data_IF_733077125629
#
_entry.id   IF_733077125629
#
_cell.length_a   1.000
_cell.length_b   1.000
_cell.length_c   1.000
_cell.angle_alpha   90.00
_cell.angle_beta   90.00
_cell.angle_gamma   90.00
#
_symmetry.space_group_name_H-M   'P 1'
#
loop_
_entity.id
_entity.type
_entity.pdbx_description
1 polymer ?
#
# COMPACT_ATOMS: atom_id res chain seq x y z
N UNK A 1 74.59 41.78 49.11
CA UNK A 1 75.43 41.74 49.97
C UNK A 1 73.90 41.86 50.91
N UNK A 2 73.65 40.74 51.66
CA UNK A 2 73.41 39.78 52.36
C UNK A 2 72.69 38.84 52.65
N UNK A 3 72.88 37.32 52.28
CA UNK A 3 73.42 36.32 53.30
C UNK A 3 71.98 35.71 53.53
N UNK A 4 72.49 34.11 53.93
CA UNK A 4 71.69 33.05 53.41
C UNK A 4 71.35 32.52 54.73
N UNK A 5 70.39 31.27 54.97
CA UNK A 5 69.95 30.08 55.34
C UNK A 5 70.03 29.98 56.71
N UNK A 6 69.12 29.66 57.47
CA UNK A 6 68.90 27.95 57.58
C UNK A 6 67.57 27.72 58.61
N UNK A 7 66.51 27.07 58.04
CA UNK A 7 66.27 25.33 58.37
C UNK A 7 65.98 25.45 60.04
N UNK A 8 64.40 24.37 60.07
CA UNK A 8 64.52 23.70 60.92
C UNK A 8 63.82 22.35 59.99
N UNK A 9 63.79 21.57 60.86
CA UNK A 9 63.96 19.69 60.16
C UNK A 9 62.59 19.36 61.07
N UNK A 10 62.01 18.45 60.00
CA UNK A 10 60.53 17.54 60.93
C UNK A 10 60.91 16.27 59.35
N UNK A 11 60.51 15.29 59.82
CA UNK A 11 60.85 13.90 59.50
C UNK A 11 59.69 13.30 59.21
N UNK A 12 59.43 12.24 57.56
CA UNK A 12 59.10 11.25 57.84
C UNK A 12 57.30 11.11 57.42
N UNK A 13 56.70 9.84 56.71
CA UNK A 13 56.77 8.96 56.04
C UNK A 13 56.12 8.84 53.98
N UNK A 14 57.04 7.68 53.71
CA UNK A 14 56.14 7.27 52.33
C UNK A 14 55.02 6.84 52.92
N UNK A 15 53.79 6.73 52.26
CA UNK A 15 53.15 6.11 51.80
C UNK A 15 52.53 5.69 50.33
N UNK A 16 52.42 4.77 49.94
CA UNK A 16 51.97 4.54 48.64
C UNK A 16 50.62 3.48 48.60
N UNK A 17 49.93 4.43 48.49
CA UNK A 17 48.50 3.87 48.61
C UNK A 17 47.89 3.23 46.93
N UNK A 18 48.67 2.26 46.77
CA UNK A 18 47.57 0.94 46.06
C UNK A 18 46.35 1.13 46.15
N UNK A 19 45.39 1.98 45.20
CA UNK A 19 44.03 1.76 45.23
C UNK A 19 44.22 0.20 44.75
N UNK A 20 43.77 -0.64 45.49
CA UNK A 20 42.86 -1.83 45.21
C UNK A 20 41.72 -1.49 43.93
N UNK A 21 41.53 -1.82 43.12
CA UNK A 21 40.34 -1.62 42.42
C UNK A 21 39.47 -2.83 43.28
N UNK A 22 38.85 -2.59 43.93
CA UNK A 22 37.51 -3.80 44.40
C UNK A 22 37.24 -4.21 43.08
N UNK A 23 36.96 -5.47 43.46
CA UNK A 23 36.43 -6.90 42.69
C UNK A 23 34.97 -6.22 42.48
N UNK A 24 34.38 -5.54 43.29
CA UNK A 24 32.85 -5.15 43.51
C UNK A 24 32.50 -3.87 42.51
N UNK A 25 33.51 -2.68 42.33
CA UNK A 25 33.45 -1.85 41.26
C UNK A 25 34.27 -2.32 39.90
N UNK A 26 34.94 -3.43 39.71
CA UNK A 26 35.25 -4.07 38.35
C UNK A 26 34.07 -4.85 38.07
N UNK A 27 33.24 -5.39 39.03
CA UNK A 27 32.06 -6.18 38.26
C UNK A 27 30.57 -5.57 38.17
N UNK A 28 30.52 -4.00 38.97
CA UNK A 28 29.55 -3.10 38.80
C UNK A 28 30.06 -2.36 37.58
N UNK A 29 31.00 -2.20 36.85
CA UNK A 29 31.24 -1.55 35.92
C UNK A 29 31.18 -2.69 34.25
N UNK A 30 31.78 -4.10 34.88
CA UNK A 30 31.45 -5.21 33.39
C UNK A 30 29.85 -5.36 33.67
N UNK A 31 28.77 -5.33 34.39
CA UNK A 31 27.62 -5.50 34.32
C UNK A 31 27.10 -4.29 33.71
N UNK A 32 27.34 -3.06 33.95
CA UNK A 32 27.01 -1.73 33.10
C UNK A 32 27.72 -2.34 31.35
N UNK A 33 28.43 -2.38 31.30
CA UNK A 33 29.03 -2.89 29.99
C UNK A 33 28.46 -3.76 29.38
N UNK A 34 28.02 -4.60 29.99
CA UNK A 34 26.78 -5.87 29.12
C UNK A 34 25.88 -5.38 29.11
N UNK A 35 24.98 -4.63 29.81
CA UNK A 35 23.80 -4.37 29.72
C UNK A 35 24.02 -3.31 28.86
N UNK A 36 24.65 -2.13 28.50
CA UNK A 36 25.08 -0.99 27.41
C UNK A 36 24.60 -1.85 26.14
N UNK A 37 25.71 -2.66 26.11
CA UNK A 37 26.23 -4.01 24.93
C UNK A 37 24.79 -4.54 24.61
N UNK A 38 24.06 -4.88 25.44
CA UNK A 38 22.66 -6.01 25.60
C UNK A 38 21.82 -4.55 25.09
N UNK A 39 21.63 -3.26 24.96
CA UNK A 39 20.67 -2.35 24.97
C UNK A 39 21.20 -1.58 23.40
N UNK A 40 22.07 -1.81 22.76
CA UNK A 40 22.72 -1.83 21.53
C UNK A 40 22.24 -2.91 20.70
N UNK A 41 22.00 -4.09 20.85
CA UNK A 41 21.66 -4.99 20.01
C UNK A 41 20.13 -5.06 19.66
N UNK A 42 19.35 -4.08 20.23
CA UNK A 42 18.01 -4.07 19.74
C UNK A 42 17.37 -3.31 19.28
N UNK A 43 18.35 -2.82 18.46
CA UNK A 43 17.93 -2.14 17.32
C UNK A 43 18.65 -2.34 15.82
N UNK A 44 18.35 -3.69 15.87
CA UNK A 44 18.15 -4.06 13.97
C UNK A 44 17.07 -3.90 13.86
N UNK A 45 17.25 -2.24 13.24
CA UNK A 45 16.13 -2.29 12.40
C UNK A 45 15.71 -3.11 11.45
N UNK A 46 14.38 -3.87 11.41
CA UNK A 46 13.58 -4.72 10.57
C UNK A 46 13.49 -3.35 9.86
N UNK A 47 14.48 -3.81 8.64
CA UNK A 47 14.05 -2.58 7.78
C UNK A 47 13.06 -3.63 6.78
N UNK A 48 11.92 -3.30 6.53
CA UNK A 48 11.28 -4.12 5.87
C UNK A 48 12.08 -4.58 4.64
N UNK A 49 11.82 -5.43 3.95
CA UNK A 49 12.46 -6.51 3.43
C UNK A 49 11.48 -5.50 1.86
N UNK A 50 11.94 -4.77 1.20
CA UNK A 50 11.63 -3.92 -0.19
C UNK A 50 10.72 -5.33 -0.73
N UNK A 51 9.27 -5.21 -0.33
CA UNK A 51 8.29 -6.39 -0.84
C UNK A 51 8.51 -5.82 -2.14
N UNK A 52 8.71 -6.98 -3.24
CA UNK A 52 8.29 -6.29 -5.44
C UNK A 52 7.20 -7.60 -5.19
N UNK A 53 6.13 -6.63 -4.84
CA UNK A 53 5.14 -6.80 -5.37
C UNK A 53 4.43 -6.94 -6.79
N UNK A 54 5.73 -7.67 -7.57
CA UNK A 54 5.42 -7.42 -9.12
C UNK A 54 5.30 -5.98 -10.16
N UNK A 55 5.19 -6.18 -11.40
CA UNK A 55 4.75 -5.20 -12.09
C UNK A 55 3.34 -4.72 -11.82
N UNK A 56 3.10 -4.03 -11.57
CA UNK A 56 1.55 -3.09 -11.31
C UNK A 56 1.67 -2.42 -12.16
N UNK A 57 0.62 -2.13 -13.23
CA UNK A 57 0.28 -1.59 -14.77
C UNK A 57 -0.43 -0.46 -14.24
N UNK A 58 0.56 0.93 -15.05
CA UNK A 58 -0.42 1.97 -14.64
C UNK A 58 -1.73 1.82 -15.41
N UNK A 59 -2.38 3.18 -14.99
CA UNK A 59 -3.77 3.30 -15.15
C UNK A 59 -3.90 3.83 -16.80
N UNK A 60 -5.17 3.47 -17.30
CA UNK A 60 -5.18 4.17 -18.82
C UNK A 60 -5.43 5.30 -19.11
N UNK A 61 -6.49 5.65 -17.70
CA UNK A 61 -6.84 7.84 -17.44
C UNK A 61 -4.94 8.02 -17.01
N UNK A 62 -5.08 9.10 -17.22
CA UNK A 62 -3.77 9.77 -17.33
C UNK A 62 -4.00 10.58 -16.15
N UNK A 63 -4.90 11.48 -16.18
CA UNK A 63 -5.18 12.41 -15.14
C UNK A 63 -5.73 12.05 -13.72
N UNK A 64 -5.95 12.84 -12.57
CA UNK A 64 -6.57 12.31 -11.27
C UNK A 64 -6.04 12.53 -10.41
N UNK A 65 -6.64 12.30 -9.25
CA UNK A 65 -5.98 12.66 -7.99
C UNK A 65 -4.91 11.09 -7.87
N UNK A 66 -3.75 11.27 -6.78
CA UNK A 66 -3.03 10.62 -7.33
C UNK A 66 -3.23 9.96 -6.11
N UNK A 67 -4.10 10.06 -4.82
CA UNK A 67 -4.31 9.13 -3.84
C UNK A 67 -5.33 8.36 -4.09
N UNK A 68 -6.21 8.65 -5.16
CA UNK A 68 -7.13 7.80 -5.51
C UNK A 68 -6.82 6.83 -6.56
N UNK A 69 -5.57 7.39 -7.81
CA UNK A 69 -5.34 6.37 -8.60
C UNK A 69 -4.75 5.48 -8.06
N UNK A 70 -3.80 5.58 -7.06
CA UNK A 70 -2.98 4.46 -6.27
C UNK A 70 -3.93 3.62 -5.26
N UNK A 71 -5.41 3.85 -4.76
CA UNK A 71 -6.28 3.10 -4.31
C UNK A 71 -6.43 2.03 -5.71
N UNK A 72 -6.97 2.72 -7.17
CA UNK A 72 -7.45 2.19 -8.21
C UNK A 72 -6.43 0.94 -8.45
N UNK A 73 -5.06 1.35 -8.35
CA UNK A 73 -3.83 0.38 -8.69
C UNK A 73 -3.95 -1.02 -7.34
N UNK A 74 -4.31 -0.13 -6.28
CA UNK A 74 -4.40 -1.15 -4.92
C UNK A 74 -5.65 -1.96 -5.55
N UNK A 75 -6.88 -2.03 -5.91
CA UNK A 75 -7.85 -2.64 -6.16
C UNK A 75 -7.75 -3.65 -6.99
N UNK A 76 -6.57 -3.25 -8.22
CA UNK A 76 -6.01 -3.55 -9.15
C UNK A 76 -5.66 -4.94 -8.94
N UNK A 77 -4.67 -4.74 -7.73
CA UNK A 77 -3.51 -5.96 -7.34
C UNK A 77 -4.11 -6.99 -6.76
N UNK A 78 -5.29 -6.41 -6.39
CA UNK A 78 -6.21 -7.53 -5.83
C UNK A 78 -7.36 -8.14 -6.67
N UNK A 79 -7.37 -7.51 -7.29
CA UNK A 79 -8.96 -8.04 -8.06
C UNK A 79 -8.37 -8.87 -9.78
N UNK A 80 -6.62 -8.10 -10.67
CA UNK A 80 -6.64 -8.38 -11.07
C UNK A 80 -5.13 -8.01 -11.95
N UNK A 81 -4.47 -9.31 -10.66
CA UNK A 81 -2.67 -8.75 -10.94
C UNK A 81 -2.52 -9.87 -11.78
N UNK A 82 -2.47 -9.17 -13.66
CA UNK A 82 -2.09 -9.56 -14.76
C UNK A 82 -1.47 -8.46 -14.57
N UNK A 83 -0.29 -8.72 -16.07
CA UNK A 83 -0.02 -7.74 -17.24
C UNK A 83 -0.98 -7.05 -18.10
N UNK A 84 -2.65 -7.60 -18.15
CA UNK A 84 -2.81 -6.46 -19.07
C UNK A 84 -4.60 -7.11 -18.24
N UNK A 85 -4.74 -6.28 -17.55
CA UNK A 85 -5.60 -6.35 -16.34
C UNK A 85 -6.93 -5.89 -17.10
N UNK A 86 -7.36 -5.24 -17.86
CA UNK A 86 -8.31 -4.48 -18.51
C UNK A 86 -9.38 -5.39 -19.57
N UNK A 87 -8.40 -6.84 -19.66
CA UNK A 87 -9.17 -7.70 -20.63
C UNK A 87 -9.24 -8.84 -20.16
N UNK A 88 -8.72 -9.09 -18.80
CA UNK A 88 -9.08 -10.12 -17.92
C UNK A 88 -10.39 -10.00 -17.82
N UNK A 89 -11.07 -11.69 -17.43
CA UNK A 89 -12.16 -12.37 -17.41
C UNK A 89 -12.05 -12.73 -16.47
N UNK A 90 -12.82 -13.44 -15.35
CA UNK A 90 -13.12 -14.49 -14.41
C UNK A 90 -12.84 -15.69 -14.90
N UNK A 91 -11.39 -16.19 -13.63
CA UNK A 91 -10.54 -17.46 -14.13
C UNK A 91 -9.99 -17.31 -15.01
N UNK A 92 -9.48 -16.04 -15.74
CA UNK A 92 -7.90 -15.50 -16.00
C UNK A 92 -8.10 -15.92 -17.75
N UNK A 93 -8.73 -15.96 -18.25
CA UNK A 93 -9.20 -15.75 -19.52
C UNK A 93 -9.15 -14.21 -20.35
N UNK A 94 -8.64 -14.10 -21.37
CA UNK A 94 -9.01 -12.76 -21.83
C UNK A 94 -9.87 -12.12 -22.75
N UNK A 95 -10.74 -11.30 -22.70
CA UNK A 95 -11.98 -10.95 -24.05
C UNK A 95 -10.84 -9.57 -24.73
N UNK A 96 -11.25 -9.70 -25.97
CA UNK A 96 -10.72 -8.97 -27.38
C UNK A 96 -12.01 -7.60 -27.27
N UNK A 97 -13.50 -7.19 -27.51
CA UNK A 97 -13.96 -6.69 -27.75
C UNK A 97 -14.24 -5.92 -26.35
N UNK A 98 -14.03 -4.58 -25.86
CA UNK A 98 -14.25 -4.05 -24.76
C UNK A 98 -15.51 -3.24 -25.44
N UNK A 99 -16.01 -2.79 -26.58
CA UNK A 99 -17.42 -2.08 -26.68
C UNK A 99 -18.01 -1.98 -25.50
N UNK A 100 -18.28 -2.90 -24.58
CA UNK A 100 -19.65 -2.95 -23.89
C UNK A 100 -18.62 -4.03 -23.03
N UNK A 101 -19.00 -4.16 -21.44
CA UNK A 101 -19.09 -5.00 -20.68
C UNK A 101 -19.43 -6.77 -21.40
N UNK A 102 -18.59 -7.80 -21.27
CA UNK A 102 -18.62 -8.57 -22.08
C UNK A 102 -19.75 -9.35 -21.73
N UNK A 103 -20.25 -9.39 -20.61
CA UNK A 103 -21.44 -10.21 -19.83
C UNK A 103 -21.06 -11.55 -20.34
N UNK A 104 -20.06 -12.53 -20.21
CA UNK A 104 -20.20 -13.84 -20.04
C UNK A 104 -20.36 -14.42 -18.70
N UNK A 105 -20.82 -15.19 -19.13
CA UNK A 105 -21.18 -15.81 -17.48
C UNK A 105 -20.31 -17.26 -17.49
N UNK A 106 -19.49 -17.52 -16.60
CA UNK A 106 -18.20 -18.07 -16.69
C UNK A 106 -18.46 -18.78 -15.17
N UNK A 107 -18.47 -20.00 -15.40
CA UNK A 107 -18.60 -20.87 -14.16
C UNK A 107 -17.52 -21.25 -13.01
N UNK A 108 -18.10 -20.50 -11.84
CA UNK A 108 -17.32 -21.33 -10.93
C UNK A 108 -16.94 -22.75 -10.57
N UNK A 109 -15.89 -22.92 -10.25
CA UNK A 109 -15.04 -24.23 -10.27
C UNK A 109 -15.15 -24.64 -8.58
N UNK A 110 -14.76 -23.51 -8.13
CA UNK A 110 -14.32 -23.87 -6.49
C UNK A 110 -15.09 -22.92 -5.70
N UNK A 111 -14.93 -22.76 -4.47
CA UNK A 111 -15.55 -21.77 -3.23
C UNK A 111 -16.42 -21.84 -2.70
N UNK A 112 -17.29 -20.61 -2.23
CA UNK A 112 -18.55 -20.98 -1.54
C UNK A 112 -19.57 -20.73 -2.59
N UNK A 113 -19.10 -20.32 -3.79
CA UNK A 113 -19.86 -19.68 -4.67
C UNK A 113 -19.87 -20.82 -6.29
N UNK A 114 -19.49 -22.09 -5.82
CA UNK A 114 -18.87 -23.11 -6.92
C UNK A 114 -20.48 -23.94 -7.54
N UNK A 115 -20.55 -24.23 -8.74
CA UNK A 115 -21.38 -24.13 -9.91
C UNK A 115 -22.58 -23.03 -9.98
N UNK A 116 -22.30 -21.91 -9.08
CA UNK A 116 -23.03 -20.96 -9.71
C UNK A 116 -22.28 -20.38 -11.44
N UNK A 117 -22.53 -18.72 -11.54
CA UNK A 117 -21.23 -18.45 -12.71
C UNK A 117 -20.86 -16.74 -12.27
N UNK A 118 -19.71 -16.06 -12.92
CA UNK A 118 -19.64 -14.92 -12.19
C UNK A 118 -19.33 -14.50 -13.73
N UNK A 119 -19.79 -12.98 -14.12
CA UNK A 119 -19.58 -12.44 -15.08
C UNK A 119 -18.17 -11.17 -14.46
N UNK A 120 -17.51 -11.34 -13.60
CA UNK A 120 -16.44 -10.51 -13.58
C UNK A 120 -15.36 -10.54 -14.69
N UNK A 121 -15.30 -8.85 -14.99
CA UNK A 121 -14.37 -8.69 -15.77
C UNK A 121 -13.53 -7.33 -15.91
N UNK A 122 -12.29 -7.14 -16.65
CA UNK A 122 -11.84 -5.74 -16.92
C UNK A 122 -10.96 -5.61 -15.90
N UNK A 123 -10.26 -4.69 -15.46
CA UNK A 123 -9.39 -4.04 -14.44
C UNK A 123 -9.74 -4.53 -13.05
N UNK A 124 -11.19 -4.39 -12.73
CA UNK A 124 -11.58 -3.81 -11.16
C UNK A 124 -12.52 -5.31 -11.12
N UNK A 125 -12.66 -6.34 -12.02
CA UNK A 125 -13.69 -7.19 -11.98
C UNK A 125 -15.12 -6.87 -11.62
N UNK A 126 -15.73 -5.98 -12.59
CA UNK A 126 -16.82 -5.83 -12.75
C UNK A 126 -17.76 -6.54 -12.73
N UNK A 127 -18.93 -7.32 -11.77
CA UNK A 127 -20.20 -7.69 -12.85
C UNK A 127 -20.90 -7.10 -13.41
N UNK A 128 -21.27 -7.42 -14.58
CA UNK A 128 -22.18 -6.74 -15.57
C UNK A 128 -23.30 -5.90 -15.22
N UNK A 129 -24.05 -5.98 -14.18
CA UNK A 129 -25.41 -5.50 -13.18
C UNK A 129 -24.42 -4.16 -12.33
N UNK A 130 -23.00 -4.43 -11.77
CA UNK A 130 -22.43 -3.49 -10.84
C UNK A 130 -21.77 -2.26 -11.87
N UNK A 131 -21.29 -3.08 -13.17
CA UNK A 131 -20.94 -2.10 -14.14
C UNK A 131 -22.18 -1.27 -14.85
N UNK A 132 -23.21 -2.13 -15.85
CA UNK A 132 -24.35 -0.83 -16.03
C UNK A 132 -24.56 0.09 -14.87
N UNK A 133 -24.77 -0.34 -13.88
CA UNK A 133 -25.27 0.71 -12.50
C UNK A 133 -24.43 1.80 -12.31
N UNK A 134 -23.35 1.41 -12.12
CA UNK A 134 -22.01 2.75 -12.07
C UNK A 134 -21.83 3.10 -13.25
N UNK A 135 -21.64 2.29 -14.34
CA UNK A 135 -21.34 3.53 -15.88
C UNK A 135 -22.58 4.28 -16.39
N UNK A 136 -24.00 3.85 -15.51
CA UNK A 136 -24.81 5.13 -16.12
C UNK A 136 -25.01 6.48 -15.13
N UNK A 137 -24.00 6.15 -13.93
CA UNK A 137 -23.73 7.70 -13.33
C UNK A 137 -22.57 8.60 -13.93
N UNK A 138 -21.71 7.53 -14.01
CA UNK A 138 -19.93 7.87 -13.90
C UNK A 138 -19.58 7.87 -15.13
N UNK A 139 -19.86 7.27 -16.16
CA UNK A 139 -19.49 7.20 -17.64
C UNK A 139 -19.73 8.31 -18.17
N UNK A 140 -18.56 8.90 -18.43
CA UNK A 140 -18.48 10.51 -18.96
C UNK A 140 -18.94 10.88 -20.80
N UNK A 141 -19.03 9.96 -21.39
CA UNK A 141 -19.33 9.47 -22.55
C UNK A 141 -20.27 8.06 -22.99
N UNK A 142 -21.82 8.31 -22.78
CA UNK A 142 -22.48 7.23 -22.77
C UNK A 142 -22.90 7.30 -24.65
N UNK A 143 -23.03 6.04 -24.62
CA UNK A 143 -23.54 6.31 -26.52
C UNK A 143 -25.17 5.94 -26.30
N UNK A 144 -25.54 6.78 -26.86
CA UNK A 144 -27.06 6.63 -26.79
C UNK A 144 -27.29 6.12 -28.74
N UNK A 145 -28.22 5.25 -28.32
CA UNK A 145 -28.81 4.66 -29.91
C UNK A 145 -30.18 4.45 -29.45
N UNK A 146 -31.24 5.04 -30.37
CA UNK A 146 -32.67 5.05 -30.09
C UNK A 146 -33.13 4.51 -28.74
N UNK A 147 -32.50 5.73 -27.69
CA UNK A 147 -33.07 5.65 -26.70
C UNK A 147 -32.46 4.93 -25.26
N UNK A 148 -31.70 3.85 -26.04
CA UNK A 148 -31.14 2.75 -24.94
C UNK A 148 -29.61 3.91 -25.12
N UNK A 149 -28.85 3.46 -23.23
CA UNK A 149 -27.66 3.88 -23.50
C UNK A 149 -26.52 2.78 -23.16
N UNK A 150 -25.60 2.90 -24.26
CA UNK A 150 -24.78 2.06 -23.63
C UNK A 150 -23.24 2.45 -23.54
N UNK A 151 -22.52 1.70 -22.96
CA UNK A 151 -21.24 2.52 -22.32
C UNK A 151 -19.78 1.72 -22.10
N UNK A 152 -19.03 2.61 -22.93
CA UNK A 152 -18.01 1.53 -23.59
C UNK A 152 -17.01 1.29 -22.45
N UNK A 153 -16.52 -0.44 -22.38
CA UNK A 153 -15.61 -0.86 -20.90
C UNK A 153 -13.98 -1.22 -21.63
N UNK A 154 -13.66 -0.31 -22.86
CA UNK A 154 -12.57 -0.05 -23.03
C UNK A 154 -11.35 0.64 -21.58
N UNK A 155 -10.60 0.22 -21.53
CA UNK A 155 -9.67 0.85 -20.38
C UNK A 155 -9.17 1.90 -19.52
N UNK A 156 -9.61 3.47 -20.73
CA UNK A 156 -9.67 4.29 -20.03
C UNK A 156 -10.87 4.71 -19.24
N UNK A 157 -12.70 3.82 -19.95
CA UNK A 157 -13.73 3.95 -19.06
C UNK A 157 -13.49 3.24 -18.00
N UNK A 158 -13.32 2.14 -17.59
CA UNK A 158 -12.78 1.06 -16.78
C UNK A 158 -12.90 2.16 -15.36
N UNK A 159 -11.37 2.74 -15.81
CA UNK A 159 -11.01 3.49 -15.03
C UNK A 159 -11.92 4.77 -14.47
N UNK A 160 -12.04 5.81 -15.46
CA UNK A 160 -12.71 7.10 -15.41
C UNK A 160 -13.88 6.53 -14.90
N UNK A 161 -14.60 5.50 -14.78
CA UNK A 161 -16.10 5.15 -13.97
C UNK A 161 -15.86 5.12 -12.50
N UNK A 162 -14.72 4.19 -12.28
CA UNK A 162 -14.12 4.05 -10.86
C UNK A 162 -13.82 5.14 -10.52
N UNK A 163 -13.02 5.78 -11.12
CA UNK A 163 -12.26 7.15 -10.10
C UNK A 163 -13.21 7.57 -10.29
N UNK A 164 -14.39 8.52 -10.42
CA UNK A 164 -15.43 9.08 -10.67
C UNK A 164 -16.08 8.67 -9.17
N UNK A 165 -16.28 7.39 -9.50
CA UNK A 165 -17.42 6.75 -8.40
C UNK A 165 -16.72 7.28 -7.07
N UNK A 166 -15.15 6.34 -6.86
CA UNK A 166 -14.23 6.20 -5.90
C UNK A 166 -14.52 7.79 -5.26
N UNK A 167 -14.56 8.78 -6.21
CA UNK A 167 -14.88 10.50 -5.46
C UNK A 167 -16.05 10.83 -5.10
N UNK A 168 -16.84 10.14 -5.16
CA UNK A 168 -18.30 10.78 -4.95
C UNK A 168 -18.43 10.48 -3.20
N UNK A 169 -18.58 11.52 -2.78
CA UNK A 169 -18.53 11.43 -1.20
C UNK A 169 -20.10 10.89 -0.77
N UNK A 170 -21.42 11.23 -1.91
CA UNK A 170 -22.36 10.63 -1.25
C UNK A 170 -22.18 8.97 -1.98
N UNK A 171 -21.65 8.51 -2.98
CA UNK A 171 -22.01 7.04 -3.12
C UNK A 171 -21.31 6.34 -1.71
N UNK A 172 -20.20 6.82 -0.91
CA UNK A 172 -19.43 6.74 0.41
C UNK A 172 -20.14 7.44 1.45
N UNK A 173 -20.07 7.94 1.90
CA UNK A 173 -21.09 8.46 2.72
C UNK A 173 -19.84 9.40 3.85
N UNK A 174 -18.45 9.04 2.76
CA UNK A 174 -17.17 9.79 3.28
C UNK A 174 -16.35 10.22 2.07
N UNK A 175 -15.67 11.23 2.44
CA UNK A 175 -14.23 11.80 1.78
C UNK A 175 -13.07 10.71 1.58
N UNK A 176 -13.05 9.79 0.72
CA UNK A 176 -12.08 8.91 0.51
C UNK A 176 -10.85 9.38 -0.02
N UNK A 177 -10.87 10.39 -0.64
CA UNK A 177 -9.53 10.97 -0.49
C UNK A 177 -9.50 11.73 0.25
N UNK A 178 -9.81 12.44 1.23
CA UNK A 178 -9.28 12.92 2.46
C UNK A 178 -8.78 12.15 3.50
N UNK A 179 -9.43 11.11 3.75
CA UNK A 179 -9.10 9.23 4.01
C UNK A 179 -7.50 8.94 4.22
N UNK A 180 -7.51 8.91 2.89
CA UNK A 180 -6.10 8.42 2.26
C UNK A 180 -5.15 9.40 2.51
N UNK A 181 -5.27 10.96 2.30
CA UNK A 181 -4.26 11.85 2.70
C UNK A 181 -3.67 11.85 4.42
N UNK A 182 -4.97 11.69 4.86
CA UNK A 182 -4.55 11.19 6.31
C UNK A 182 -4.30 9.70 6.73
N UNK A 183 -3.43 8.52 5.89
CA UNK A 183 -3.12 7.44 5.61
C UNK A 183 -4.14 6.38 6.52
N UNK A 184 -5.30 6.64 6.50
CA UNK A 184 -6.38 5.95 7.00
C UNK A 184 -6.96 4.94 5.93
N UNK A 185 -5.65 4.09 5.28
CA UNK A 185 -5.57 3.04 4.20
C UNK A 185 -6.83 1.70 4.13
N UNK A 186 -6.67 1.21 5.80
CA UNK A 186 -6.88 -0.48 6.22
C UNK A 186 -8.58 0.58 6.06
N UNK A 187 -9.08 1.41 6.83
CA UNK A 187 -10.02 1.84 6.44
C UNK A 187 -10.70 2.13 5.41
N UNK A 188 -10.19 2.55 4.55
CA UNK A 188 -10.79 2.78 2.90
C UNK A 188 -11.17 1.46 2.22
N UNK A 189 -9.61 0.61 2.25
CA UNK A 189 -10.03 -0.69 2.02
C UNK A 189 -11.21 -1.70 2.66
N UNK A 190 -11.39 -1.58 3.75
CA UNK A 190 -12.62 -1.77 4.62
C UNK A 190 -14.14 -1.70 4.16
N UNK A 191 -14.14 0.13 4.02
CA UNK A 191 -15.39 0.41 3.66
C UNK A 191 -15.63 -0.39 2.02
N UNK A 192 -14.59 -0.32 1.03
CA UNK A 192 -14.56 -1.11 -0.41
C UNK A 192 -14.68 -2.28 -0.38
N UNK A 193 -14.08 -3.38 1.10
CA UNK A 193 -14.48 -4.65 0.57
C UNK A 193 -16.27 -5.23 0.31
N UNK A 194 -17.26 -4.42 1.02
CA UNK A 194 -18.62 -5.54 0.17
C UNK A 194 -18.39 -5.19 -1.76
N UNK A 195 -18.10 -4.37 -1.93
CA UNK A 195 -17.65 -4.33 -3.13
C UNK A 195 -17.22 -5.15 -4.27
N UNK A 196 -15.51 -4.97 -3.54
CA UNK A 196 -14.36 -5.60 -4.22
C UNK A 196 -13.96 -6.72 -2.96
N UNK A 197 -14.23 -7.92 -2.64
CA UNK A 197 -14.42 -9.28 -2.07
C UNK A 197 -12.79 -9.02 -1.54
N UNK A 198 -12.39 -9.53 -2.82
CA UNK A 198 -10.39 -9.52 -2.56
C UNK A 198 -9.75 -8.67 -1.81
N UNK A 199 -10.55 -7.53 -1.19
CA UNK A 199 -9.66 -6.57 -0.58
C UNK A 199 -8.84 -6.71 0.99
N UNK A 200 -9.48 -7.92 1.39
CA UNK A 200 -9.69 -8.54 2.53
C UNK A 200 -10.99 -7.74 3.22
N UNK A 201 -11.08 -8.90 4.53
CA UNK A 201 -11.95 -7.98 5.02
C UNK A 201 -13.89 -8.89 4.75
N UNK A 202 -13.46 -9.99 3.89
CA UNK A 202 -14.43 -10.53 3.28
C UNK A 202 -13.97 -11.86 3.36
N UNK A 203 -14.54 -12.95 2.34
CA UNK A 203 -14.89 -14.20 2.62
C UNK A 203 -13.82 -14.58 1.02
N UNK A 204 -13.02 -13.57 0.17
CA UNK A 204 -12.85 -13.79 -1.17
C UNK A 204 -10.89 -13.61 -0.82
N UNK A 205 -10.16 -13.65 0.14
CA UNK A 205 -9.01 -12.98 0.10
C UNK A 205 -8.18 -13.94 -0.69
N UNK A 206 -6.98 -12.95 -1.47
CA UNK A 206 -5.87 -13.71 -2.10
C UNK A 206 -4.90 -13.64 -1.11
N UNK A 207 -3.54 -13.96 -2.55
CA UNK A 207 -2.24 -13.45 -1.72
C UNK A 207 -1.55 -12.38 -1.88
N UNK A 208 -2.58 -10.99 -2.40
CA UNK A 208 -2.43 -9.70 -2.22
C UNK A 208 -2.98 -9.37 -0.71
N UNK A 209 -4.49 -9.56 -0.74
CA UNK A 209 -5.05 -9.38 0.51
C UNK A 209 -4.22 -8.67 1.45
N UNK A 210 -3.16 -9.48 2.32
CA UNK A 210 -2.45 -9.51 3.69
C UNK A 210 -1.59 -8.12 3.09
N UNK A 211 -1.26 -7.51 2.18
CA UNK A 211 -0.23 -6.10 1.53
C UNK A 211 -1.21 -5.34 0.71
N UNK A 212 -2.14 -5.41 0.75
CA UNK A 212 -3.01 -3.91 0.37
C UNK A 212 -2.49 -2.56 0.45
N UNK A 213 -2.16 -2.69 1.90
CA UNK A 213 -1.48 -1.34 2.82
C UNK A 213 0.00 -1.08 1.64
N UNK A 214 0.68 -2.12 1.85
CA UNK A 214 2.75 -1.83 1.72
C UNK A 214 2.24 -2.01 -0.52
N UNK A 215 1.04 -2.26 -0.62
CA UNK A 215 1.32 -2.34 -2.15
C UNK A 215 0.73 -0.63 -2.86
N UNK A 216 -0.27 -0.10 -2.13
CA UNK A 216 -1.00 1.43 -1.82
C UNK A 216 0.18 2.45 -1.60
N UNK A 217 1.07 1.73 -0.69
CA UNK A 217 2.60 2.47 -0.27
C UNK A 217 3.03 2.89 -1.55
N UNK A 218 3.69 2.01 -1.86
CA UNK A 218 4.40 1.56 -3.29
C UNK A 218 3.85 2.41 -4.54
N UNK A 219 2.65 2.36 -4.78
CA UNK A 219 1.92 2.71 -6.06
C UNK A 219 1.62 4.50 -6.05
N UNK A 220 1.29 4.62 -4.72
CA UNK A 220 0.81 6.39 -4.21
C UNK A 220 2.39 6.86 -4.15
N UNK A 221 3.31 6.79 -3.99
CA UNK A 221 4.70 6.68 -4.43
C UNK A 221 5.37 7.17 -5.73
N UNK A 222 4.81 5.98 -6.86
CA UNK A 222 4.67 5.92 -8.10
C UNK A 222 3.94 6.93 -8.53
N UNK A 223 2.63 7.24 -8.54
CA UNK A 223 1.88 8.22 -8.95
C UNK A 223 2.27 9.93 -8.62
N UNK A 224 2.62 9.93 -7.34
CA UNK A 224 3.11 11.52 -7.31
C UNK A 224 4.57 11.82 -7.67
N UNK A 225 5.24 10.62 -8.02
CA UNK A 225 6.57 10.73 -8.85
C UNK A 225 5.98 11.52 -10.23
N UNK A 226 5.12 10.69 -11.09
CA UNK A 226 4.57 10.76 -12.16
C UNK A 226 3.90 12.01 -11.84
N UNK A 227 3.34 12.85 -11.32
CA UNK A 227 2.62 14.17 -11.07
C UNK A 227 3.93 15.25 -11.04
N UNK A 228 4.84 14.80 -10.03
CA UNK A 228 5.89 15.53 -9.93
C UNK A 228 7.08 15.80 -10.98
N UNK A 229 6.64 14.96 -12.55
CA UNK A 229 7.77 14.44 -13.12
C UNK A 229 7.24 13.78 -14.54
N UNK A 230 6.43 15.15 -15.05
CA UNK A 230 5.15 14.69 -16.13
C UNK A 230 5.90 14.05 -17.45
N UNK A 231 6.97 14.92 -17.90
CA UNK A 231 8.37 14.47 -18.98
C UNK A 231 9.16 13.48 -18.79
N UNK A 232 9.22 12.39 -18.60
CA UNK A 232 10.40 11.14 -17.78
C UNK A 232 9.95 10.05 -18.92
N UNK A 233 7.89 9.84 -19.29
CA UNK A 233 7.86 8.95 -19.97
C UNK A 233 8.39 8.60 -21.55
N UNK A 234 8.88 8.07 -21.90
CA UNK A 234 8.97 7.30 -23.19
C UNK A 234 8.80 6.07 -23.57
#
# INVERSE_FOLDING_TARGET
>A
MFIRLKQRVGNSPKSSKNRKLSRRGLLAFVVILILSLSMQTQERKHQPKKQNFGDLPDLAMLDGDPYIRALMRTISASESNAKNPYVLLYGGDHVHNLQQHPNLCIKIENGPNQGKCSTAAGRYQFLTSTWLDKARVYHPHPHHNLGLASYSFTPEYQDKVVYLWLKDRHAWGVDLPNLLRQGRVDEVLKLLSPIWTSLGYGIEDNSMSPYLKEVYQQVLAEEIKQVQHPYISQ
#
